data_IF_903768713577
#
_entry.id   IF_903768713577
#
_cell.length_a   1.000
_cell.length_b   1.000
_cell.length_c   1.000
_cell.angle_alpha   90.00
_cell.angle_beta   90.00
_cell.angle_gamma   90.00
#
_symmetry.space_group_name_H-M   'P 1'
#
loop_
_entity.id
_entity.type
_entity.pdbx_description
1 polymer ?
#
# COMPACT_ATOMS: atom_id res chain seq x y z
N UNK A 1 3.53 -29.48 14.76
CA UNK A 1 4.40 -28.99 14.98
C UNK A 1 3.67 -27.91 15.52
N UNK A 2 4.27 -27.33 17.06
CA UNK A 2 3.77 -25.96 17.64
C UNK A 2 4.74 -24.65 17.14
N UNK A 3 3.82 -23.96 16.72
CA UNK A 3 4.49 -23.00 15.36
C UNK A 3 4.84 -21.90 16.59
N UNK A 4 6.72 -21.85 16.57
CA UNK A 4 7.30 -20.96 17.82
C UNK A 4 7.74 -19.77 17.00
N UNK A 5 7.40 -18.77 17.93
CA UNK A 5 7.76 -16.90 17.63
C UNK A 5 9.25 -17.47 17.18
N UNK A 6 10.29 -16.81 16.02
CA UNK A 6 11.66 -16.69 15.86
C UNK A 6 12.16 -15.55 16.73
N UNK A 7 13.77 -15.34 17.20
CA UNK A 7 14.30 -14.64 18.07
C UNK A 7 13.72 -13.28 17.96
N UNK A 8 13.43 -12.50 16.66
CA UNK A 8 12.84 -11.21 16.45
C UNK A 8 11.61 -10.68 16.59
N UNK A 9 10.58 -12.18 16.42
CA UNK A 9 9.51 -12.08 16.88
C UNK A 9 9.18 -12.19 18.58
N UNK A 10 10.05 -12.70 18.72
CA UNK A 10 10.28 -12.82 20.57
C UNK A 10 10.47 -11.27 20.91
N UNK A 11 11.70 -10.91 20.39
CA UNK A 11 12.19 -9.39 21.14
C UNK A 11 11.05 -8.26 20.55
N UNK A 12 9.73 -8.15 19.70
CA UNK A 12 8.96 -7.24 19.40
C UNK A 12 8.01 -8.05 20.30
N UNK A 13 7.28 -9.47 20.73
CA UNK A 13 6.66 -9.36 21.90
C UNK A 13 6.96 -8.96 23.18
N UNK A 14 8.02 -9.39 23.50
CA UNK A 14 8.87 -8.69 24.79
C UNK A 14 8.86 -7.53 24.70
N UNK A 15 9.01 -6.55 23.74
CA UNK A 15 9.02 -5.24 24.35
C UNK A 15 7.50 -4.80 23.85
N UNK A 16 6.78 -5.37 23.81
CA UNK A 16 5.28 -4.82 23.53
C UNK A 16 4.47 -4.94 25.16
N UNK A 17 5.10 -6.20 25.65
CA UNK A 17 4.29 -6.31 26.73
C UNK A 17 5.04 -5.61 28.22
N UNK A 18 6.45 -5.00 27.68
CA UNK A 18 7.45 -4.58 28.63
C UNK A 18 7.18 -2.69 28.28
N UNK A 19 6.24 -2.57 27.69
CA UNK A 19 6.31 -1.16 27.62
C UNK A 19 5.81 -0.20 28.37
N UNK A 20 5.53 0.66 27.79
CA UNK A 20 4.90 1.55 28.68
C UNK A 20 3.57 2.07 28.85
N UNK A 21 3.05 1.35 27.69
CA UNK A 21 1.24 1.06 27.21
C UNK A 21 1.44 -0.66 26.51
N UNK A 22 1.72 -1.04 27.89
CA UNK A 22 1.76 -2.93 27.38
C UNK A 22 0.64 -3.72 26.48
N UNK A 23 1.19 -3.93 25.72
CA UNK A 23 0.29 -5.22 24.21
C UNK A 23 -0.39 -3.63 23.65
N UNK A 24 -0.16 -2.52 23.55
CA UNK A 24 -0.51 -1.24 22.12
C UNK A 24 0.58 -1.46 22.08
N UNK A 25 0.66 -1.06 20.59
CA UNK A 25 2.04 -0.68 19.81
C UNK A 25 2.08 -0.67 18.42
N UNK A 26 2.99 0.15 17.90
CA UNK A 26 3.51 0.28 16.78
C UNK A 26 4.33 -0.48 16.24
N UNK A 27 3.86 -1.62 15.31
CA UNK A 27 5.09 -2.58 14.40
C UNK A 27 5.25 -2.49 13.15
N UNK A 28 6.08 -1.77 12.85
CA UNK A 28 7.11 -1.36 11.77
C UNK A 28 7.62 -2.63 11.08
N UNK A 29 7.41 -3.60 10.71
CA UNK A 29 7.90 -4.44 9.82
C UNK A 29 7.63 -4.60 8.44
N UNK A 30 8.48 -5.20 7.77
CA UNK A 30 8.73 -5.66 6.25
C UNK A 30 7.51 -6.58 6.24
N UNK A 31 7.87 -6.94 4.40
CA UNK A 31 7.07 -7.73 4.25
C UNK A 31 7.51 -9.58 4.28
N UNK A 32 6.81 -10.16 4.81
CA UNK A 32 6.81 -11.69 5.08
C UNK A 32 7.84 -12.05 6.55
N UNK A 33 7.31 -10.67 7.24
CA UNK A 33 7.97 -11.05 8.93
C UNK A 33 7.19 -11.52 9.57
N UNK A 34 6.09 -12.02 9.14
CA UNK A 34 5.37 -12.45 10.12
C UNK A 34 4.43 -11.60 11.09
N UNK A 35 4.06 -10.42 10.67
CA UNK A 35 3.23 -9.49 11.62
C UNK A 35 2.24 -10.00 11.92
N UNK A 36 0.95 -10.90 11.23
CA UNK A 36 -0.12 -11.41 11.40
C UNK A 36 0.21 -12.53 12.67
N UNK A 37 1.25 -13.34 12.34
CA UNK A 37 1.53 -14.09 13.83
C UNK A 37 1.92 -13.62 14.91
N UNK A 38 2.61 -12.12 15.12
CA UNK A 38 3.00 -11.45 16.34
C UNK A 38 2.31 -11.09 16.49
N UNK A 39 0.96 -10.45 15.82
CA UNK A 39 -0.48 -10.13 16.62
C UNK A 39 -1.35 -10.73 16.90
N UNK A 40 -0.87 -12.12 16.43
CA UNK A 40 -2.36 -12.67 17.34
C UNK A 40 -1.67 -13.30 18.49
N UNK A 41 -0.19 -13.53 18.86
CA UNK A 41 0.60 -14.11 19.94
C UNK A 41 0.19 -12.83 20.88
N UNK A 42 0.78 -11.64 20.55
CA UNK A 42 0.28 -10.16 20.80
C UNK A 42 -1.19 -10.11 22.04
N UNK A 43 -1.57 -10.47 21.20
CA UNK A 43 -3.32 -10.92 21.95
C UNK A 43 -3.65 -11.42 22.15
N UNK A 44 -3.11 -12.90 22.56
CA UNK A 44 -3.11 -14.20 23.35
C UNK A 44 -2.55 -13.29 24.91
N UNK A 45 -1.32 -12.94 24.64
CA UNK A 45 -0.76 -12.49 25.59
C UNK A 45 -1.10 -11.61 26.41
N UNK A 46 -1.80 -10.45 25.90
CA UNK A 46 -2.69 -9.43 26.36
C UNK A 46 -3.90 -9.84 27.15
N UNK A 47 -4.73 -10.76 26.32
CA UNK A 47 -6.23 -11.26 27.01
C UNK A 47 -6.17 -12.49 27.69
N UNK A 48 -4.76 -13.38 27.84
CA UNK A 48 -4.48 -14.80 28.62
C UNK A 48 -6.05 -15.37 28.57
N UNK A 49 -6.29 -16.29 29.88
CA UNK A 49 -7.43 -17.15 29.79
C UNK A 49 -8.98 -16.74 29.08
N UNK A 50 -8.47 -15.25 29.47
CA UNK A 50 -10.17 -14.59 29.29
C UNK A 50 -10.49 -14.57 27.58
N UNK A 51 -9.26 -14.77 26.35
CA UNK A 51 -9.38 -14.51 25.02
C UNK A 51 -10.60 -14.92 24.67
N UNK A 52 -11.35 -15.57 25.41
CA UNK A 52 -12.45 -16.63 24.34
C UNK A 52 -13.62 -15.83 25.21
N UNK A 53 -13.63 -14.65 26.30
CA UNK A 53 -15.04 -13.50 26.97
C UNK A 53 -14.69 -12.19 25.94
N UNK A 54 -13.82 -12.21 25.22
CA UNK A 54 -13.57 -10.56 24.60
C UNK A 54 -13.74 -10.85 22.88
N UNK A 55 -13.78 -9.42 22.95
CA UNK A 55 -14.28 -9.02 21.27
C UNK A 55 -12.76 -8.30 20.89
N UNK A 56 -12.67 -9.11 20.03
CA UNK A 56 -11.09 -8.94 19.06
C UNK A 56 -11.68 -8.54 17.58
N UNK A 57 -11.50 -7.25 16.82
CA UNK A 57 -11.38 -6.49 16.26
C UNK A 57 -10.02 -6.45 14.75
N UNK A 58 -10.15 -7.53 13.87
CA UNK A 58 -9.31 -7.36 12.43
C UNK A 58 -9.15 -6.42 11.78
N UNK A 59 -8.73 -4.92 11.24
CA UNK A 59 -9.11 -4.44 10.03
C UNK A 59 -8.16 -4.61 8.93
N UNK A 60 -8.06 -4.92 8.48
CA UNK A 60 -7.59 -5.19 7.66
C UNK A 60 -7.79 -5.53 5.98
N UNK A 61 -6.41 -5.47 4.48
CA UNK A 61 -6.88 -5.88 2.94
C UNK A 61 -8.00 -6.86 3.10
N UNK A 62 -9.24 -6.82 1.57
CA UNK A 62 -9.55 -7.94 1.96
C UNK A 62 -8.89 -9.06 1.62
N UNK A 63 -7.75 -9.14 0.85
CA UNK A 63 -6.73 -10.68 0.44
C UNK A 63 -6.19 -11.17 1.45
N UNK A 64 -5.74 -10.72 3.02
CA UNK A 64 -5.39 -11.01 3.65
C UNK A 64 -6.21 -11.73 4.69
N UNK A 65 -7.32 -11.88 4.49
CA UNK A 65 -8.20 -12.53 5.02
C UNK A 65 -8.38 -14.07 5.12
N UNK A 66 -7.69 -14.56 4.28
CA UNK A 66 -7.54 -15.71 4.20
C UNK A 66 -6.40 -16.64 5.05
N UNK A 67 -5.78 -15.36 5.63
CA UNK A 67 -4.00 -15.41 6.16
C UNK A 67 -4.68 -15.38 7.61
N UNK A 68 -5.38 -14.06 7.67
CA UNK A 68 -5.84 -14.19 9.32
C UNK A 68 -6.28 -15.15 9.55
N UNK A 69 -7.61 -15.75 9.12
CA UNK A 69 -8.43 -17.08 9.54
C UNK A 69 -7.23 -17.93 10.20
N UNK A 70 -6.53 -18.68 8.98
CA UNK A 70 -5.54 -19.62 9.08
C UNK A 70 -4.21 -19.27 10.64
N UNK A 71 -3.82 -18.11 10.55
CA UNK A 71 -3.27 -18.03 12.25
C UNK A 71 -4.39 -17.94 13.24
N UNK A 72 -5.38 -17.33 13.48
CA UNK A 72 -6.43 -17.55 14.47
C UNK A 72 -6.39 -18.93 15.12
N UNK A 73 -6.88 -19.51 13.91
CA UNK A 73 -6.90 -21.04 14.19
C UNK A 73 -5.92 -22.05 14.28
N UNK A 74 -5.29 -21.67 13.94
CA UNK A 74 -3.41 -22.25 14.32
C UNK A 74 -2.97 -22.05 15.74
N UNK A 75 -2.84 -21.05 15.89
CA UNK A 75 -2.27 -20.25 17.11
C UNK A 75 -2.78 -20.15 18.44
N UNK A 76 -4.16 -19.52 18.26
CA UNK A 76 -5.35 -19.43 19.02
C UNK A 76 -6.63 -20.34 19.18
N UNK A 77 -6.79 -21.24 18.42
CA UNK A 77 -7.44 -22.04 18.33
C UNK A 77 -8.74 -21.48 18.16
N UNK A 78 -8.81 -20.03 17.70
CA UNK A 78 -10.24 -19.14 16.88
C UNK A 78 -10.50 -19.22 15.96
N UNK A 79 -11.84 -19.52 15.55
CA UNK A 79 -12.44 -18.73 14.46
C UNK A 79 -12.83 -17.88 14.32
N UNK A 80 -12.21 -17.18 13.26
CA UNK A 80 -12.36 -15.41 12.88
C UNK A 80 -13.96 -15.48 11.70
N UNK A 81 -14.90 -14.46 12.07
CA UNK A 81 -15.94 -14.35 11.16
C UNK A 81 -15.78 -13.12 10.81
N UNK A 82 -16.08 -12.89 9.41
CA UNK A 82 -15.99 -11.71 8.67
C UNK A 82 -17.02 -10.71 8.88
N UNK A 83 -16.88 -10.11 9.10
CA UNK A 83 -18.26 -8.29 8.42
C UNK A 83 -18.38 -8.34 7.23
N UNK A 84 -19.59 -8.73 6.43
CA UNK A 84 -19.64 -8.03 5.49
C UNK A 84 -21.09 -7.05 4.71
N UNK A 85 -20.66 -6.32 3.74
CA UNK A 85 -21.84 -5.48 2.98
C UNK A 85 -23.01 -6.38 2.32
N UNK A 86 -22.72 -7.74 2.27
CA UNK A 86 -23.49 -8.30 2.16
C UNK A 86 -24.94 -8.64 2.98
N UNK A 87 -26.30 -8.38 1.95
CA UNK A 87 -27.79 -8.77 2.88
C UNK A 87 -28.25 -10.06 2.55
N UNK A 88 -27.28 -11.20 3.09
CA UNK A 88 -27.71 -12.10 3.58
C UNK A 88 -27.90 -12.53 4.65
N UNK A 89 -28.49 -13.57 5.53
CA UNK A 89 -29.01 -13.60 6.47
C UNK A 89 -27.82 -14.10 7.39
N UNK A 90 -26.86 -14.81 6.86
CA UNK A 90 -25.75 -15.43 7.68
C UNK A 90 -24.78 -14.08 7.58
N UNK A 91 -24.42 -13.22 7.04
CA UNK A 91 -24.15 -11.56 6.76
C UNK A 91 -24.59 -10.52 7.79
N UNK A 92 -26.03 -10.59 8.09
CA UNK A 92 -26.45 -10.09 9.27
C UNK A 92 -26.52 -10.29 10.35
N UNK A 93 -26.42 -12.00 10.67
CA UNK A 93 -26.05 -12.26 11.64
C UNK A 93 -25.09 -12.14 12.72
N UNK A 94 -24.04 -11.86 11.33
CA UNK A 94 -22.34 -11.85 12.19
C UNK A 94 -22.57 -10.36 12.64
N UNK A 95 -23.26 -8.95 11.55
CA UNK A 95 -23.58 -7.61 12.49
C UNK A 95 -24.24 -7.93 13.83
N UNK A 96 -25.51 -8.82 14.05
CA UNK A 96 -26.12 -8.89 15.21
C UNK A 96 -25.47 -9.20 16.55
N UNK A 97 -24.38 -9.93 15.84
CA UNK A 97 -23.73 -10.50 16.88
C UNK A 97 -22.95 -9.65 17.65
N UNK A 98 -22.22 -8.92 16.45
CA UNK A 98 -21.46 -7.97 17.14
C UNK A 98 -22.24 -6.88 18.21
N UNK A 99 -23.22 -6.14 17.47
CA UNK A 99 -24.03 -5.07 18.48
C UNK A 99 -24.46 -6.07 19.76
N UNK A 100 -24.62 -7.26 19.66
CA UNK A 100 -25.06 -7.80 20.85
C UNK A 100 -23.60 -8.28 22.02
N UNK A 101 -22.87 -7.80 21.16
CA UNK A 101 -21.20 -7.58 22.29
C UNK A 101 -21.12 -9.43 22.31
N UNK A 102 -21.45 -10.15 21.49
CA UNK A 102 -20.96 -11.79 21.34
C UNK A 102 -19.06 -11.98 21.29
N UNK A 103 -18.64 -12.09 21.86
CA UNK A 103 -17.03 -12.40 21.81
C UNK A 103 -17.11 -13.14 21.21
N UNK A 104 -15.53 -13.03 20.81
CA UNK A 104 -14.98 -13.81 19.24
C UNK A 104 -14.11 -12.38 18.14
N UNK A 105 -14.08 -13.16 17.03
CA UNK A 105 -12.75 -12.53 16.49
C UNK A 105 -13.67 -12.03 15.06
N UNK A 106 -13.73 -10.93 14.87
CA UNK A 106 -14.33 -10.11 14.18
C UNK A 106 -13.39 -9.48 12.98
N UNK A 107 -13.68 -10.06 11.62
CA UNK A 107 -12.72 -8.99 10.63
C UNK A 107 -13.39 -8.44 9.73
N UNK A 108 -12.85 -7.28 9.44
CA UNK A 108 -13.46 -6.01 8.47
C UNK A 108 -12.31 -5.45 7.72
N UNK A 109 -13.01 -5.61 6.24
CA UNK A 109 -11.96 -4.65 5.32
C UNK A 109 -11.88 -3.19 6.06
N UNK A 110 -10.58 -2.06 5.29
CA UNK A 110 -10.70 -0.90 5.08
C UNK A 110 -11.84 -0.16 4.31
N UNK A 111 -12.33 -0.89 3.37
CA UNK A 111 -13.15 -0.14 2.42
C UNK A 111 -14.75 -0.23 3.21
N UNK A 112 -15.23 -1.42 3.72
CA UNK A 112 -16.30 -1.65 4.59
C UNK A 112 -16.20 -0.76 5.95
N UNK A 113 -15.12 -0.73 6.53
CA UNK A 113 -15.00 -0.07 7.71
C UNK A 113 -15.25 1.82 7.20
N UNK A 114 -14.81 1.76 6.01
CA UNK A 114 -15.19 3.24 6.05
C UNK A 114 -16.33 3.64 5.21
N UNK A 115 -16.85 2.45 4.43
CA UNK A 115 -18.18 2.86 3.83
C UNK A 115 -19.54 3.57 4.85
N UNK A 116 -19.72 4.67 4.54
CA UNK A 116 -20.92 5.17 4.51
C UNK A 116 -22.22 4.42 4.41
N UNK A 117 -22.78 4.19 6.20
CA UNK A 117 -24.56 3.56 5.46
C UNK A 117 -25.30 4.97 5.94
N UNK A 118 -26.05 5.12 4.65
CA UNK A 118 -26.52 6.12 4.37
C UNK A 118 -27.91 6.04 4.87
N UNK A 119 -28.66 6.90 5.24
CA UNK A 119 -30.12 6.42 5.52
C UNK A 119 -30.58 7.87 4.79
N UNK A 120 -31.84 7.43 3.53
CA UNK A 120 -32.16 8.35 3.10
C UNK A 120 -33.56 8.62 4.01
N UNK A 121 -33.25 9.66 4.60
CA UNK A 121 -34.39 11.21 5.68
C UNK A 121 -35.18 11.73 4.42
N UNK A 122 -36.46 12.20 4.98
CA UNK A 122 -36.83 13.36 4.61
C UNK A 122 -36.58 14.51 5.49
N UNK A 123 -35.68 15.67 4.53
CA UNK A 123 -35.44 16.83 5.86
C UNK A 123 -36.58 17.97 5.35
N UNK A 124 -37.36 17.94 6.21
CA UNK A 124 -38.48 19.04 6.85
C UNK A 124 -38.56 20.53 5.91
N UNK A 125 -36.95 20.90 6.86
CA UNK A 125 -36.87 22.11 6.24
C UNK A 125 -36.16 22.63 4.94
N UNK A 126 -34.92 21.17 4.36
CA UNK A 126 -34.80 21.21 2.87
C UNK A 126 -35.42 21.13 1.76
N UNK A 127 -36.69 20.62 2.42
CA UNK A 127 -38.20 20.05 1.86
C UNK A 127 -37.59 18.78 0.71
N UNK A 128 -36.49 17.77 0.73
CA UNK A 128 -36.06 16.75 -0.15
C UNK A 128 -35.25 16.11 0.88
N UNK A 129 -35.15 14.44 -0.05
CA UNK A 129 -34.91 13.41 0.52
C UNK A 129 -33.01 13.55 0.51
N UNK A 130 -32.95 13.80 2.00
CA UNK A 130 -31.00 13.63 1.89
C UNK A 130 -30.57 12.34 2.82
N UNK A 131 -29.34 12.32 2.88
CA UNK A 131 -28.69 10.99 3.22
C UNK A 131 -27.90 11.33 4.73
N UNK A 132 -29.09 10.95 5.73
CA UNK A 132 -27.81 10.96 6.74
C UNK A 132 -26.92 9.76 6.92
N UNK A 133 -25.59 10.17 7.41
CA UNK A 133 -24.74 8.98 7.88
C UNK A 133 -25.15 8.48 9.19
N UNK A 134 -25.72 7.42 9.45
CA UNK A 134 -25.71 6.34 10.23
C UNK A 134 -24.41 6.27 10.91
N UNK A 135 -24.50 6.20 12.48
CA UNK A 135 -23.47 5.26 13.43
C UNK A 135 -23.00 3.76 13.12
N UNK A 136 -21.56 3.95 12.77
CA UNK A 136 -20.93 2.62 12.74
C UNK A 136 -21.58 1.52 14.41
N UNK A 137 -22.17 0.19 13.99
CA UNK A 137 -22.30 -0.16 14.91
C UNK A 137 -20.98 -0.89 15.88
N UNK A 138 -20.26 -0.77 15.21
CA UNK A 138 -18.56 -1.07 16.51
C UNK A 138 -18.26 0.34 16.55
N UNK A 139 -19.28 1.49 16.80
CA UNK A 139 -18.65 2.59 17.44
C UNK A 139 -19.32 2.36 19.45
N UNK A 140 -20.40 1.58 19.33
CA UNK A 140 -21.09 1.31 20.96
C UNK A 140 -20.26 0.13 21.22
N UNK A 141 -19.43 -0.46 20.89
CA UNK A 141 -18.74 -1.58 21.39
C UNK A 141 -17.48 -1.59 21.62
N UNK A 142 -16.81 -2.16 23.38
CA UNK A 142 -15.41 -1.46 23.37
C UNK A 142 -14.64 -3.34 23.03
N UNK A 143 -13.39 -2.94 22.59
CA UNK A 143 -12.76 -4.21 22.36
C UNK A 143 -11.70 -4.65 22.77
N UNK A 144 -11.34 -5.68 23.58
CA UNK A 144 -10.25 -6.07 23.79
C UNK A 144 -9.23 -5.83 23.11
N UNK A 145 -9.32 -6.24 21.97
CA UNK A 145 -7.93 -5.68 21.40
C UNK A 145 -8.66 -5.08 19.88
N UNK A 146 -8.32 -4.30 19.31
CA UNK A 146 -8.08 -3.68 17.81
C UNK A 146 -6.67 -3.81 17.05
N UNK A 147 -6.70 -4.58 16.08
CA UNK A 147 -5.74 -4.68 14.93
C UNK A 147 -5.83 -4.02 13.79
N UNK A 148 -4.94 -3.11 13.45
CA UNK A 148 -5.03 -2.27 12.11
C UNK A 148 -4.08 -2.73 11.04
N UNK A 149 -4.17 -3.86 10.51
CA UNK A 149 -2.81 -4.48 9.35
C UNK A 149 -2.84 -3.17 8.27
N UNK A 150 -1.82 -3.42 7.81
CA UNK A 150 -1.23 -2.09 6.43
C UNK A 150 -1.74 -0.59 7.13
N UNK A 151 -1.62 -0.34 8.42
CA UNK A 151 -1.86 0.98 8.73
C UNK A 151 -1.58 2.00 7.64
N UNK A 152 -0.68 2.18 6.89
CA UNK A 152 -0.91 3.18 5.55
C UNK A 152 -1.71 3.72 5.05
N UNK A 153 -2.24 2.91 5.34
CA UNK A 153 -4.15 2.94 4.82
C UNK A 153 -4.91 3.91 5.45
N UNK A 154 -4.44 4.25 6.62
CA UNK A 154 -5.28 5.34 7.53
C UNK A 154 -3.97 6.17 7.86
N UNK A 155 -3.05 6.35 7.29
CA UNK A 155 -1.73 7.51 8.02
C UNK A 155 -2.51 8.50 7.48
N UNK A 156 -3.32 8.81 6.56
CA UNK A 156 -3.53 10.80 5.94
C UNK A 156 -4.28 10.69 7.02
N UNK A 157 -3.88 12.07 7.80
CA UNK A 157 -4.83 12.46 9.38
C UNK A 157 -6.04 13.26 8.52
N UNK A 158 -6.49 12.94 7.22
CA UNK A 158 -7.49 13.66 6.70
C UNK A 158 -8.68 12.73 5.73
N UNK A 159 -7.94 11.21 5.76
CA UNK A 159 -8.88 10.32 5.60
C UNK A 159 -9.93 9.31 5.96
N UNK A 160 -10.81 8.78 5.26
CA UNK A 160 -11.82 8.68 5.74
C UNK A 160 -11.74 7.49 6.89
N UNK A 161 -10.78 6.45 6.31
CA UNK A 161 -9.97 5.59 7.05
C UNK A 161 -9.20 5.51 8.52
N UNK A 162 -8.73 7.06 8.99
CA UNK A 162 -8.21 7.73 10.19
C UNK A 162 -9.75 7.93 10.63
N UNK A 163 -10.26 8.42 10.15
CA UNK A 163 -11.28 8.90 10.69
C UNK A 163 -12.58 8.33 11.47
N UNK A 164 -12.60 6.95 10.78
CA UNK A 164 -13.33 5.52 11.35
C UNK A 164 -12.26 5.47 12.56
N UNK A 165 -11.16 4.74 12.10
CA UNK A 165 -10.55 4.01 12.77
C UNK A 165 -10.38 4.65 14.69
N UNK A 166 -9.83 6.24 14.49
CA UNK A 166 -9.59 6.91 15.83
C UNK A 166 -10.97 6.74 16.69
N UNK A 167 -12.23 6.99 16.45
CA UNK A 167 -13.08 6.17 17.15
C UNK A 167 -13.68 5.10 17.22
N UNK A 168 -13.00 4.25 16.93
CA UNK A 168 -13.42 2.44 17.50
C UNK A 168 -12.59 2.52 19.04
N UNK A 169 -13.20 2.26 20.51
CA UNK A 169 -12.82 2.10 21.21
C UNK A 169 -12.42 0.56 21.72
N UNK A 170 -11.12 0.27 22.36
CA UNK A 170 -10.73 -0.72 22.67
C UNK A 170 -9.83 -0.49 23.72
N UNK A 171 -9.64 -1.96 24.54
CA UNK A 171 -8.40 -1.53 25.95
C UNK A 171 -7.04 -1.65 25.19
N UNK A 172 -6.91 -2.48 23.97
CA UNK A 172 -5.31 -2.47 23.33
C UNK A 172 -5.45 -2.26 22.16
N UNK A 173 -4.70 -1.97 21.45
CA UNK A 173 -4.34 -1.53 20.08
C UNK A 173 -3.17 -1.90 19.46
N UNK A 174 -2.65 -2.34 18.49
CA UNK A 174 -2.17 -2.61 17.33
C UNK A 174 -2.03 -2.10 15.48
N UNK A 175 -1.27 -1.31 15.34
CA UNK A 175 -0.99 -0.43 14.25
C UNK A 175 -0.07 -1.46 13.14
N UNK A 176 -0.06 -2.21 12.14
CA UNK A 176 1.06 -3.10 11.74
C UNK A 176 1.06 -2.36 10.41
N UNK A 177 2.68 -2.51 10.06
CA UNK A 177 2.67 -1.65 8.75
C UNK A 177 4.10 -1.59 8.50
N UNK A 178 4.80 -2.26 7.13
CA UNK A 178 6.27 -1.56 6.63
C UNK A 178 6.38 -0.49 6.21
N UNK A 179 5.38 0.30 6.09
CA UNK A 179 5.59 2.42 5.99
C UNK A 179 4.29 2.94 6.79
N UNK A 180 4.68 3.04 8.10
CA UNK A 180 3.34 3.40 8.71
C UNK A 180 2.84 4.81 8.54
N UNK A 181 3.77 5.99 8.28
CA UNK A 181 3.79 7.35 7.64
C UNK A 181 3.57 7.32 6.42
N UNK A 182 3.60 6.21 5.56
CA UNK A 182 3.40 6.07 4.17
C UNK A 182 4.41 7.14 3.56
N UNK A 183 3.76 8.01 2.24
CA UNK A 183 4.77 9.05 1.98
C UNK A 183 5.76 10.49 2.65
N UNK A 184 4.92 10.68 3.58
CA UNK A 184 5.08 11.74 4.60
C UNK A 184 5.35 11.59 5.98
N UNK A 185 7.15 11.74 6.62
CA UNK A 185 6.98 11.03 7.78
C UNK A 185 5.89 11.99 9.02
N UNK A 186 5.56 13.11 8.77
CA UNK A 186 4.35 13.49 9.37
C UNK A 186 3.42 13.07 9.85
N UNK A 187 2.85 11.83 8.46
CA UNK A 187 1.49 11.21 8.51
C UNK A 187 1.78 10.37 9.75
N UNK A 188 2.83 9.84 10.68
CA UNK A 188 3.16 9.04 11.84
C UNK A 188 2.23 9.37 12.74
N UNK A 189 2.17 10.70 13.02
CA UNK A 189 0.47 11.38 13.97
C UNK A 189 -0.34 10.01 13.85
N UNK A 190 -0.98 9.96 12.61
CA UNK A 190 -2.25 9.12 12.70
C UNK A 190 -2.23 8.37 13.39
N UNK A 191 -0.87 7.19 13.21
CA UNK A 191 -0.38 6.22 14.13
C UNK A 191 -0.89 6.19 15.60
N UNK A 192 0.26 7.24 15.66
CA UNK A 192 0.50 7.69 16.88
C UNK A 192 -0.86 7.68 17.78
N UNK A 193 -2.19 8.61 17.01
CA UNK A 193 -3.32 9.35 17.52
C UNK A 193 -4.03 8.12 17.75
N UNK A 194 -3.91 7.21 17.31
CA UNK A 194 -5.21 5.98 16.97
C UNK A 194 -4.57 4.62 18.18
N UNK A 195 -2.91 4.83 18.15
CA UNK A 195 -2.34 3.91 19.69
C UNK A 195 -3.17 4.92 20.52
N UNK A 196 -2.31 6.01 20.59
CA UNK A 196 -2.62 6.57 22.55
C UNK A 196 -3.14 8.38 21.72
N UNK A 197 -4.86 8.04 22.27
CA UNK A 197 -5.50 8.94 21.50
C UNK A 197 -5.13 10.10 22.66
N UNK A 198 -5.08 9.90 23.85
CA UNK A 198 -4.93 11.55 25.02
C UNK A 198 -3.38 11.81 25.14
N UNK A 199 -2.00 11.04 24.18
CA UNK A 199 -0.69 11.23 24.46
C UNK A 199 -0.66 12.39 23.39
N UNK A 200 -0.70 12.48 22.66
CA UNK A 200 -0.62 13.52 21.36
C UNK A 200 -1.70 14.42 20.91
N UNK A 201 -0.95 16.09 20.64
CA UNK A 201 -2.26 16.92 20.51
C UNK A 201 -2.98 16.64 18.73
N UNK A 202 -3.20 17.87 18.24
CA UNK A 202 -3.47 17.96 17.32
C UNK A 202 -2.66 18.32 16.03
N UNK A 203 -2.89 17.47 15.03
CA UNK A 203 -2.47 17.58 13.71
C UNK A 203 -1.46 18.33 13.48
N UNK A 204 -1.71 19.36 13.47
CA UNK A 204 -1.02 20.60 13.05
C UNK A 204 -0.15 20.99 14.24
N UNK A 205 -0.38 20.90 15.63
CA UNK A 205 0.78 21.44 16.33
C UNK A 205 1.69 20.01 16.66
N UNK A 206 1.23 18.95 16.37
CA UNK A 206 2.28 18.15 16.02
C UNK A 206 3.32 18.15 15.29
N UNK A 207 2.88 18.39 13.95
CA UNK A 207 3.85 19.05 12.76
C UNK A 207 4.64 19.87 12.99
N UNK A 208 3.98 21.34 13.62
CA UNK A 208 4.91 22.28 13.85
C UNK A 208 6.07 21.89 14.98
N UNK A 209 5.97 21.11 15.77
CA UNK A 209 6.44 20.97 17.18
C UNK A 209 7.97 20.35 16.56
N UNK A 210 7.38 19.07 15.49
CA UNK A 210 8.34 17.81 15.57
C UNK A 210 9.37 17.70 13.85
N UNK A 211 8.35 18.82 12.92
CA UNK A 211 8.59 18.92 11.31
C UNK A 211 9.24 20.00 10.96
N UNK A 212 9.93 20.28 10.10
CA UNK A 212 10.43 21.57 9.29
C UNK A 212 9.22 21.70 8.55
N UNK A 213 9.04 23.27 8.53
CA UNK A 213 7.77 23.75 7.64
C UNK A 213 8.78 23.94 6.52
N UNK A 214 7.93 23.79 4.91
CA UNK A 214 8.56 24.16 4.08
C UNK A 214 7.29 24.95 3.04
N UNK A 215 7.66 26.39 2.41
CA UNK A 215 6.61 26.74 1.77
C UNK A 215 6.21 25.95 0.75
N UNK A 216 5.01 25.44 0.28
CA UNK A 216 4.20 24.46 -0.87
C UNK A 216 3.17 25.77 -1.75
N UNK A 217 3.53 25.65 -2.36
CA UNK A 217 2.35 26.82 -2.92
C UNK A 217 1.04 25.99 -3.42
N UNK A 218 1.59 24.41 -3.80
CA UNK A 218 0.15 23.45 -4.34
C UNK A 218 -0.46 23.57 -3.23
N UNK A 219 0.01 23.47 -1.72
CA UNK A 219 -0.76 23.28 -0.37
C UNK A 219 -2.30 24.31 -0.37
N UNK A 220 -3.26 23.71 0.74
CA UNK A 220 -4.05 24.62 0.70
C UNK A 220 -3.89 25.57 1.94
N UNK A 221 -2.62 25.75 2.46
CA UNK A 221 -2.29 26.11 3.57
C UNK A 221 -1.16 26.93 3.16
N UNK A 222 -0.73 27.25 1.86
CA UNK A 222 0.79 27.78 1.80
C UNK A 222 2.28 26.81 2.18
N UNK A 223 2.34 25.61 2.93
CA UNK A 223 3.05 25.02 3.30
C UNK A 223 2.84 23.44 3.65
N UNK A 224 4.01 22.82 3.39
CA UNK A 224 4.21 21.36 3.99
C UNK A 224 4.96 20.57 4.70
N UNK A 225 5.16 19.60 5.50
CA UNK A 225 6.01 19.73 6.94
C UNK A 225 6.49 18.31 5.99
N UNK A 226 8.11 18.50 6.03
CA UNK A 226 8.77 17.61 5.21
C UNK A 226 9.51 16.49 5.92
N UNK A 227 11.04 17.35 7.12
CA UNK A 227 11.95 16.08 7.38
C UNK A 227 11.27 16.09 8.97
N UNK A 228 11.87 15.69 9.66
CA UNK A 228 12.04 15.50 11.53
C UNK A 228 13.14 16.57 11.75
N UNK A 229 12.66 17.21 12.26
CA UNK A 229 13.65 18.25 13.13
C UNK A 229 14.78 17.93 13.51
N UNK A 230 14.24 16.54 14.25
CA UNK A 230 15.61 15.70 14.96
C UNK A 230 15.46 14.48 14.83
N UNK A 231 16.08 13.91 13.60
CA UNK A 231 16.01 12.68 13.50
C UNK A 231 15.49 11.67 14.37
N UNK A 232 14.57 10.94 14.20
CA UNK A 232 14.25 9.63 15.09
C UNK A 232 13.67 10.08 16.42
N UNK A 233 13.26 11.40 16.48
CA UNK A 233 12.77 12.12 17.58
C UNK A 233 11.31 11.54 18.18
N UNK A 234 10.63 11.46 16.92
CA UNK A 234 8.95 11.24 16.99
C UNK A 234 9.00 9.81 17.53
N UNK A 235 9.94 8.64 17.02
CA UNK A 235 10.24 7.19 16.80
C UNK A 235 10.41 7.16 18.73
N UNK A 236 11.76 7.65 19.01
CA UNK A 236 12.20 7.52 19.89
C UNK A 236 11.29 7.91 21.16
N UNK A 237 10.38 8.78 21.47
CA UNK A 237 9.25 9.67 22.06
C UNK A 237 8.29 9.03 21.97
N UNK A 238 7.78 7.60 21.02
CA UNK A 238 6.47 6.92 21.01
C UNK A 238 6.84 5.75 22.02
N UNK A 239 5.36 5.88 22.93
CA UNK A 239 5.55 4.81 24.40
C UNK A 239 5.51 3.12 23.55
N UNK A 240 5.55 2.79 22.60
CA UNK A 240 5.82 1.33 21.84
C UNK A 240 5.85 1.18 20.58
N UNK A 241 7.05 1.44 19.99
CA UNK A 241 7.69 0.91 18.78
C UNK A 241 8.44 0.07 18.13
N UNK A 242 7.87 -0.52 17.56
CA UNK A 242 9.29 -1.89 17.43
C UNK A 242 9.38 -1.91 15.93
N UNK A 243 10.21 -1.92 15.43
CA UNK A 243 11.00 -2.35 13.93
C UNK A 243 11.10 -3.59 14.07
N UNK A 244 11.38 -4.04 12.36
CA UNK A 244 11.74 -5.61 12.06
C UNK A 244 12.23 -5.04 10.63
N UNK A 245 13.58 -4.82 10.15
CA UNK A 245 13.72 -4.85 9.06
C UNK A 245 13.82 -6.51 8.56
N UNK A 246 13.72 -5.71 6.85
CA UNK A 246 13.53 -7.60 5.97
C UNK A 246 14.83 -8.31 6.31
N UNK A 247 16.35 -7.82 5.90
CA UNK A 247 17.22 -8.37 7.00
C UNK A 247 17.16 -8.70 7.73
N UNK A 248 16.79 -8.33 9.03
CA UNK A 248 16.75 -8.97 10.39
C UNK A 248 15.60 -10.01 10.44
N UNK A 249 14.67 -9.85 9.85
CA UNK A 249 13.57 -11.27 9.60
C UNK A 249 14.05 -12.45 8.65
N UNK A 250 14.76 -11.99 7.82
CA UNK A 250 15.61 -12.88 6.20
C UNK A 250 16.56 -12.86 6.55
N UNK A 251 17.84 -13.02 6.83
CA UNK A 251 19.00 -12.49 6.51
C UNK A 251 19.82 -13.90 5.23
N UNK A 252 19.02 -14.55 4.93
CA UNK A 252 19.47 -15.33 3.89
C UNK A 252 18.49 -14.95 2.63
N UNK A 253 17.91 -13.94 2.99
CA UNK A 253 17.24 -13.79 1.51
C UNK A 253 18.54 -12.85 0.45
N UNK A 254 18.31 -13.47 -0.84
CA UNK A 254 19.60 -13.03 -1.59
C UNK A 254 19.63 -11.46 -2.09
N UNK A 255 18.54 -10.94 -1.99
CA UNK A 255 18.50 -9.26 -1.93
C UNK A 255 18.34 -9.03 -3.76
N UNK A 256 17.77 -7.81 -3.88
CA UNK A 256 17.40 -7.39 -5.35
C UNK A 256 18.89 -6.67 -6.09
N UNK A 257 19.22 -6.77 -7.32
CA UNK A 257 20.16 -6.42 -8.18
C UNK A 257 19.26 -5.28 -9.00
N UNK A 258 19.26 -3.98 -9.26
CA UNK A 258 18.83 -2.99 -9.98
C UNK A 258 19.32 -2.72 -11.41
N UNK A 259 19.17 -3.23 -12.13
CA UNK A 259 19.78 -2.37 -13.63
C UNK A 259 19.27 -1.69 -14.39
N UNK A 260 19.67 -0.55 -14.23
CA UNK A 260 18.92 1.22 -15.01
C UNK A 260 18.85 0.94 -16.29
N UNK A 261 18.15 0.80 -17.33
CA UNK A 261 18.05 0.52 -18.33
C UNK A 261 17.69 1.96 -18.96
N UNK A 262 18.66 2.90 -19.33
CA UNK A 262 17.96 4.34 -19.99
C UNK A 262 17.46 4.26 -21.38
N UNK A 263 16.69 4.88 -21.41
CA UNK A 263 16.42 4.90 -22.91
C UNK A 263 15.84 6.04 -23.37
N UNK A 264 16.37 6.45 -24.96
CA UNK A 264 15.65 7.98 -25.41
C UNK A 264 14.15 7.87 -25.64
N UNK A 265 13.10 8.58 -25.65
CA UNK A 265 12.02 8.97 -26.44
C UNK A 265 12.09 8.60 -28.01
N UNK A 266 11.72 8.34 -28.44
CA UNK A 266 11.22 7.85 -30.31
C UNK A 266 10.82 9.33 -30.72
N UNK A 267 11.43 10.06 -31.44
CA UNK A 267 10.74 10.83 -32.39
C UNK A 267 9.30 11.68 -31.84
N UNK A 268 8.54 10.74 -32.44
CA UNK A 268 7.38 10.86 -32.54
C UNK A 268 6.40 11.24 -30.72
N UNK A 269 7.12 10.34 -29.44
CA UNK A 269 7.12 10.53 -27.97
C UNK A 269 7.78 11.86 -27.84
N UNK A 270 8.81 12.14 -28.59
CA UNK A 270 9.63 13.40 -27.92
C UNK A 270 9.25 14.78 -28.30
N UNK A 271 8.59 14.86 -29.44
CA UNK A 271 7.54 16.03 -30.43
C UNK A 271 6.36 16.23 -28.99
N UNK A 272 5.47 15.17 -28.69
CA UNK A 272 4.52 15.32 -28.15
C UNK A 272 5.31 15.44 -26.25
N UNK A 273 6.02 14.95 -25.74
CA UNK A 273 6.35 15.13 -24.85
C UNK A 273 6.92 16.53 -24.94
N UNK A 274 7.27 17.21 -25.44
CA UNK A 274 7.94 18.50 -25.77
C UNK A 274 6.95 20.01 -25.51
N UNK A 275 5.88 19.55 -27.10
CA UNK A 275 4.70 20.49 -26.98
C UNK A 275 3.99 20.27 -25.95
N UNK A 276 3.39 18.81 -24.74
CA UNK A 276 2.60 19.07 -23.61
C UNK A 276 3.86 19.97 -22.73
N UNK A 277 4.99 19.90 -22.54
CA UNK A 277 5.76 20.43 -21.60
C UNK A 277 5.55 22.05 -21.57
N UNK A 278 5.58 22.47 -22.92
CA UNK A 278 5.52 23.85 -23.39
C UNK A 278 4.68 24.64 -23.05
N UNK A 279 3.61 23.56 -23.95
CA UNK A 279 1.92 24.53 -23.57
C UNK A 279 1.92 24.54 -22.25
N UNK A 280 2.25 24.00 -21.01
CA UNK A 280 1.68 23.48 -20.10
C UNK A 280 2.68 24.79 -19.10
N UNK A 281 4.13 24.82 -19.25
CA UNK A 281 4.22 26.34 -19.04
C UNK A 281 3.71 27.21 -19.94
N UNK A 282 3.71 27.55 -20.67
CA UNK A 282 2.86 29.13 -21.20
C UNK A 282 1.48 29.20 -20.44
N UNK A 283 1.12 28.39 -20.34
CA UNK A 283 -0.34 28.31 -19.12
C UNK A 283 0.46 28.80 -18.14
N UNK A 284 0.78 27.75 -17.48
CA UNK A 284 1.39 28.55 -15.99
C UNK A 284 1.84 30.37 -16.20
N UNK A 285 2.46 30.41 -16.80
CA UNK A 285 2.73 31.89 -17.22
C UNK A 285 1.57 32.70 -17.14
N UNK A 286 0.50 32.60 -17.88
CA UNK A 286 -0.34 33.30 -18.68
C UNK A 286 -1.74 33.36 -17.83
N UNK A 287 -2.00 32.33 -16.46
CA UNK A 287 -2.88 32.41 -15.47
C UNK A 287 -2.41 32.10 -14.01
N UNK A 288 -2.89 32.31 -12.88
CA UNK A 288 -2.60 31.99 -11.65
C UNK A 288 -3.40 30.92 -11.38
N UNK A 289 -1.85 30.18 -11.08
CA UNK A 289 -1.66 28.23 -11.17
C UNK A 289 -2.96 27.95 -9.77
N UNK A 290 -3.74 27.10 -11.05
CA UNK A 290 -4.96 26.28 -10.51
C UNK A 290 -4.48 25.03 -9.84
N UNK A 291 -4.73 24.91 -8.64
CA UNK A 291 -3.98 23.83 -8.32
C UNK A 291 -3.78 21.86 -8.43
N UNK A 292 -4.38 21.92 -9.35
CA UNK A 292 -4.76 20.85 -10.40
C UNK A 292 -3.54 20.76 -11.22
N UNK A 293 -3.51 21.40 -12.09
CA UNK A 293 -2.59 21.90 -13.12
C UNK A 293 -1.26 21.11 -12.65
N UNK A 294 -0.18 21.28 -12.15
CA UNK A 294 1.01 20.74 -12.10
C UNK A 294 0.47 18.62 -11.81
N UNK A 295 -0.37 18.06 -10.96
CA UNK A 295 -0.56 16.94 -10.80
C UNK A 295 -0.91 16.43 -12.42
N UNK A 296 -1.82 16.92 -12.77
CA UNK A 296 -2.53 16.39 -14.25
C UNK A 296 -0.98 16.53 -14.87
N UNK A 297 -0.43 17.76 -15.44
CA UNK A 297 0.97 17.61 -16.19
C UNK A 297 1.43 16.76 -15.88
N UNK A 298 2.07 16.25 -14.30
CA UNK A 298 2.67 15.34 -14.20
C UNK A 298 2.68 13.53 -14.63
N UNK A 299 0.95 13.42 -14.53
CA UNK A 299 0.17 12.09 -14.92
C UNK A 299 0.34 12.21 -16.44
N UNK A 300 0.00 13.39 -17.27
CA UNK A 300 -0.04 13.24 -18.73
C UNK A 300 1.70 13.49 -19.34
N UNK A 301 2.58 13.45 -19.04
CA UNK A 301 3.94 13.27 -18.58
C UNK A 301 4.08 12.02 -18.34
N UNK A 302 3.88 11.73 -17.83
CA UNK A 302 4.40 10.42 -17.28
C UNK A 302 3.99 9.16 -18.35
N UNK A 303 2.81 9.61 -18.80
CA UNK A 303 1.56 8.87 -19.67
C UNK A 303 2.60 9.05 -21.32
N UNK A 304 3.05 9.96 -21.48
CA UNK A 304 4.06 10.03 -23.02
C UNK A 304 5.01 9.29 -22.24
N UNK A 305 5.73 9.22 -21.46
CA UNK A 305 6.97 8.31 -21.24
C UNK A 305 6.61 6.95 -21.69
N UNK A 306 5.20 6.27 -21.58
CA UNK A 306 5.49 4.79 -21.82
C UNK A 306 5.11 4.67 -23.46
N UNK A 307 4.45 5.79 -24.23
CA UNK A 307 4.04 5.24 -25.44
C UNK A 307 3.71 6.10 -26.02
N UNK A 308 3.21 6.06 -27.69
CA UNK A 308 2.59 7.20 -28.20
C UNK A 308 1.62 6.81 -28.06
N UNK A 309 0.56 8.00 -27.28
CA UNK A 309 -0.95 7.98 -27.12
C UNK A 309 -2.12 8.24 -27.71
N UNK A 310 -3.32 7.57 -28.06
CA UNK A 310 -4.00 8.66 -28.46
C UNK A 310 -5.02 8.61 -27.80
N UNK A 311 -6.23 9.63 -28.27
CA UNK A 311 -6.77 10.38 -27.16
C UNK A 311 -8.30 10.40 -27.52
N UNK A 312 -9.20 9.85 -26.52
CA UNK A 312 -10.33 9.85 -26.51
C UNK A 312 -11.46 11.39 -26.71
N UNK A 313 -12.34 11.35 -27.04
CA UNK A 313 -13.37 12.31 -27.39
C UNK A 313 -13.33 12.93 -26.32
N UNK A 314 -13.60 12.38 -24.97
CA UNK A 314 -13.40 13.10 -23.70
C UNK A 314 -12.14 13.81 -23.18
N UNK A 315 -11.16 13.68 -23.84
CA UNK A 315 -9.43 14.05 -24.18
C UNK A 315 -8.78 13.28 -23.12
N UNK A 316 -9.31 12.03 -22.67
CA UNK A 316 -8.39 11.16 -21.64
C UNK A 316 -7.65 9.72 -22.39
N UNK A 317 -6.22 10.11 -21.65
CA UNK A 317 -5.21 9.01 -22.99
C UNK A 317 -5.69 7.89 -22.88
N UNK A 318 -5.42 7.18 -23.96
CA UNK A 318 -5.32 5.32 -23.92
C UNK A 318 -4.04 4.99 -24.90
N UNK A 319 -3.79 4.10 -25.36
CA UNK A 319 -2.77 2.99 -26.15
C UNK A 319 -3.27 2.38 -27.33
N UNK A 320 -3.09 2.68 -28.60
CA UNK A 320 -3.08 1.21 -29.37
C UNK A 320 -2.26 -0.21 -29.30
N UNK A 321 -2.79 -0.84 -29.30
CA UNK A 321 -2.25 -2.03 -29.22
C UNK A 321 -0.80 -2.28 -29.63
N UNK A 322 -0.77 -1.69 -30.97
CA UNK A 322 0.66 -1.37 -31.71
C UNK A 322 1.40 -0.04 -31.13
N UNK A 323 1.16 0.44 -30.09
CA UNK A 323 1.80 2.17 -30.42
C UNK A 323 3.20 1.93 -30.03
N UNK A 324 3.89 2.42 -30.19
CA UNK A 324 5.30 3.09 -30.78
C UNK A 324 5.91 3.17 -29.08
N UNK A 325 6.62 2.66 -28.88
CA UNK A 325 7.23 2.92 -26.87
C UNK A 325 9.18 2.50 -27.35
N UNK A 326 9.67 2.86 -26.91
CA UNK A 326 10.93 2.79 -26.56
C UNK A 326 10.99 2.28 -25.44
N UNK A 327 10.31 2.09 -24.51
CA UNK A 327 10.32 1.65 -23.23
C UNK A 327 9.53 -0.09 -23.90
N UNK A 328 9.02 -0.36 -24.54
CA UNK A 328 8.44 -1.60 -24.83
C UNK A 328 9.61 -2.02 -25.62
N UNK A 329 10.29 -1.74 -26.60
CA UNK A 329 11.64 -1.76 -27.49
C UNK A 329 12.48 -2.79 -26.76
N UNK A 330 13.09 -1.97 -25.22
CA UNK A 330 14.07 -2.25 -24.35
C UNK A 330 13.22 -2.71 -23.81
N UNK A 331 12.15 -3.43 -23.08
CA UNK A 331 11.84 -4.55 -22.83
C UNK A 331 11.54 -5.58 -23.24
N UNK A 332 11.58 -6.00 -24.66
CA UNK A 332 11.37 -6.84 -25.35
C UNK A 332 13.07 -7.17 -26.01
N UNK A 333 13.97 -6.28 -25.97
CA UNK A 333 15.36 -6.70 -25.84
C UNK A 333 15.47 -7.26 -24.57
N UNK A 334 15.30 -6.98 -23.68
CA UNK A 334 16.18 -7.80 -22.57
C UNK A 334 15.10 -8.99 -22.49
N UNK A 335 13.96 -8.96 -22.71
CA UNK A 335 13.27 -10.54 -22.45
C UNK A 335 13.78 -11.53 -23.68
N UNK A 336 14.43 -10.87 -24.99
CA UNK A 336 15.06 -11.75 -25.69
C UNK A 336 16.27 -12.36 -25.74
N UNK A 337 17.24 -11.69 -24.54
CA UNK A 337 18.76 -11.84 -23.84
C UNK A 337 18.66 -13.02 -22.34
N UNK A 338 17.26 -13.07 -22.25
CA UNK A 338 17.14 -14.11 -21.10
C UNK A 338 16.92 -15.03 -21.58
N UNK A 339 16.76 -16.34 -20.64
CA UNK A 339 16.57 -17.80 -21.65
C UNK A 339 15.06 -18.08 -21.26
N UNK A 340 14.65 -18.56 -22.32
CA UNK A 340 13.23 -18.99 -23.23
C UNK A 340 12.56 -18.94 -21.71
N UNK A 341 12.74 -20.12 -20.83
CA UNK A 341 11.96 -20.56 -19.89
C UNK A 341 11.82 -19.58 -18.74
N UNK A 342 12.32 -18.53 -18.15
CA UNK A 342 13.10 -17.61 -17.22
C UNK A 342 11.58 -16.63 -17.48
N UNK A 343 10.66 -17.30 -15.84
CA UNK A 343 9.57 -16.20 -16.14
C UNK A 343 10.00 -14.51 -15.53
N UNK A 344 8.90 -14.15 -15.83
CA UNK A 344 9.35 -12.80 -15.95
C UNK A 344 7.88 -11.83 -15.59
N UNK A 345 8.08 -11.25 -14.63
CA UNK A 345 7.11 -10.03 -13.87
C UNK A 345 7.35 -8.80 -14.38
N UNK A 346 6.41 -8.16 -15.61
CA UNK A 346 6.42 -6.57 -15.74
C UNK A 346 5.70 -5.76 -15.11
N UNK A 347 6.18 -4.44 -14.43
CA UNK A 347 5.30 -3.96 -13.54
C UNK A 347 5.10 -2.52 -14.76
N UNK A 348 3.67 -2.05 -14.35
CA UNK A 348 2.85 -0.79 -15.16
C UNK A 348 2.33 -0.19 -14.14
N UNK A 349 2.52 1.05 -14.41
CA UNK A 349 1.35 1.67 -13.59
C UNK A 349 0.10 1.85 -14.04
N UNK A 350 0.07 2.64 -15.46
CA UNK A 350 -0.55 2.80 -16.06
C UNK A 350 -1.74 1.49 -16.45
N UNK A 351 -2.69 0.90 -16.41
CA UNK A 351 -4.05 0.18 -16.80
C UNK A 351 -4.43 -0.26 -18.32
N UNK A 352 -4.37 1.72 -18.85
CA UNK A 352 -4.71 1.45 -19.97
C UNK A 352 -3.46 1.43 -20.91
N UNK A 353 -2.00 1.25 -20.36
CA UNK A 353 -0.96 0.68 -21.16
C UNK A 353 -0.52 -0.66 -21.41
N UNK A 354 -1.41 -1.27 -20.72
CA UNK A 354 -1.26 -3.34 -20.44
C UNK A 354 -1.52 -3.86 -21.78
N UNK A 355 -2.73 -3.41 -22.70
CA UNK A 355 -2.74 -3.84 -23.84
C UNK A 355 -1.62 -3.74 -24.80
N UNK A 356 -0.82 -2.30 -24.82
CA UNK A 356 0.03 -2.33 -25.49
C UNK A 356 1.27 -3.48 -25.20
N UNK A 357 1.68 -3.70 -24.02
CA UNK A 357 2.30 -4.45 -23.31
C UNK A 357 2.33 -5.85 -23.89
N UNK A 358 0.79 -6.67 -23.31
CA UNK A 358 0.53 -7.86 -23.78
C UNK A 358 0.43 -8.25 -25.73
N UNK A 359 0.06 -6.87 -26.19
CA UNK A 359 0.01 -7.31 -27.90
C UNK A 359 1.88 -7.97 -28.09
N UNK A 360 2.78 -6.77 -27.54
CA UNK A 360 3.76 -6.92 -27.96
C UNK A 360 4.64 -8.37 -27.71
N UNK A 361 4.20 -8.86 -26.79
CA UNK A 361 4.74 -10.07 -26.05
C UNK A 361 3.61 -11.48 -27.10
N UNK A 362 2.82 -10.83 -26.98
CA UNK A 362 1.95 -12.18 -28.01
C UNK A 362 2.33 -12.09 -29.37
N UNK A 363 2.45 -10.80 -30.15
CA UNK A 363 3.36 -10.90 -31.34
C UNK A 363 4.29 -12.26 -31.42
N UNK A 364 5.50 -11.53 -29.85
CA UNK A 364 6.36 -12.46 -29.99
C UNK A 364 6.52 -14.02 -29.89
N UNK A 365 5.23 -14.22 -30.13
CA UNK A 365 5.25 -15.84 -29.06
C UNK A 365 5.13 -16.17 -27.74
N UNK A 366 5.48 -14.94 -27.21
CA UNK A 366 5.61 -15.03 -25.82
C UNK A 366 4.21 -15.28 -24.68
N UNK A 367 3.85 -16.42 -24.03
CA UNK A 367 2.85 -16.58 -23.21
C UNK A 367 2.64 -15.98 -21.99
N UNK A 368 1.21 -15.01 -21.96
CA UNK A 368 1.52 -14.00 -20.94
C UNK A 368 0.12 -13.66 -20.29
N UNK A 369 0.25 -13.04 -19.31
CA UNK A 369 -1.31 -13.15 -18.68
C UNK A 369 -1.63 -11.01 -18.07
N UNK A 370 -2.20 -10.42 -17.68
CA UNK A 370 -2.58 -9.85 -17.14
C UNK A 370 -2.82 -9.89 -15.56
N UNK A 371 -2.59 -9.13 -14.65
CA UNK A 371 -2.71 -8.93 -13.32
C UNK A 371 -3.00 -7.65 -12.91
N UNK A 372 -4.36 -6.92 -13.05
CA UNK A 372 -4.74 -5.94 -13.05
C UNK A 372 -6.10 -5.72 -12.06
N UNK A 373 -6.65 -3.93 -11.74
CA UNK A 373 -7.72 -3.79 -11.24
C UNK A 373 -8.62 -4.47 -12.08
N UNK A 374 -8.47 -4.55 -13.36
CA UNK A 374 -9.85 -5.24 -14.22
C UNK A 374 -9.83 -6.74 -14.54
N UNK A 375 -8.78 -7.15 -14.54
CA UNK A 375 -8.36 -8.66 -14.42
C UNK A 375 -7.73 -9.26 -13.86
N UNK A 376 -8.51 -10.02 -12.99
CA UNK A 376 -7.57 -10.93 -11.67
C UNK A 376 -7.32 -12.12 -12.39
N UNK A 377 -6.28 -11.83 -13.29
CA UNK A 377 -5.19 -13.10 -14.41
C UNK A 377 -4.48 -14.22 -12.84
N UNK A 378 -4.82 -15.68 -12.99
CA UNK A 378 -4.28 -16.62 -12.65
C UNK A 378 -2.86 -16.55 -12.80
N UNK A 379 -2.13 -16.15 -11.29
CA UNK A 379 -0.86 -16.14 -11.28
C UNK A 379 -0.18 -17.42 -11.08
N UNK A 380 -0.93 -18.50 -10.63
CA UNK A 380 -0.57 -19.73 -10.71
C UNK A 380 -0.12 -20.39 -11.73
N UNK A 381 -1.09 -20.02 -12.89
CA UNK A 381 -0.29 -20.13 -14.34
C UNK A 381 1.54 -20.08 -14.90
N UNK A 382 2.02 -19.03 -13.95
CA UNK A 382 3.51 -18.91 -14.00
C UNK A 382 4.13 -19.92 -12.89
N UNK A 383 3.19 -20.19 -11.57
CA UNK A 383 4.56 -21.00 -10.80
C UNK A 383 3.85 -22.86 -11.49
N UNK A 384 2.70 -23.01 -12.14
CA UNK A 384 2.55 -24.49 -13.38
C UNK A 384 3.79 -23.63 -14.50
N UNK A 385 4.24 -23.26 -14.73
CA UNK A 385 5.12 -23.27 -15.91
C UNK A 385 3.92 -22.89 -17.24
N UNK A 386 3.00 -22.50 -16.90
CA UNK A 386 2.45 -22.32 -18.45
C UNK A 386 2.04 -21.21 -18.79
N UNK A 387 2.52 -20.31 -18.11
CA UNK A 387 3.06 -18.80 -18.53
C UNK A 387 4.44 -18.24 -18.06
N UNK A 388 4.98 -17.60 -19.24
CA UNK A 388 6.18 -16.84 -18.87
C UNK A 388 6.32 -15.73 -18.36
N UNK A 389 5.60 -14.94 -18.30
CA UNK A 389 5.14 -13.54 -18.33
C UNK A 389 4.02 -13.03 -17.41
N UNK A 390 4.02 -12.23 -16.26
CA UNK A 390 3.02 -11.47 -15.81
C UNK A 390 3.12 -10.00 -15.87
N UNK A 391 1.77 -9.58 -16.91
CA UNK A 391 2.00 -8.14 -16.84
C UNK A 391 1.17 -7.40 -15.46
N UNK A 392 1.90 -6.75 -14.80
CA UNK A 392 1.29 -6.56 -13.67
C UNK A 392 1.53 -5.39 -13.12
N UNK A 393 -0.20 -5.04 -12.64
CA UNK A 393 0.03 -2.83 -12.33
C UNK A 393 0.03 -3.42 -11.10
N UNK A 394 0.96 -2.31 -10.36
CA UNK A 394 1.60 -1.95 -8.86
C UNK A 394 0.25 -2.37 -8.58
N UNK A 395 -0.83 -1.47 -7.81
CA UNK A 395 -1.97 -1.15 -6.95
C UNK A 395 -2.31 -3.01 -7.45
N UNK A 396 -2.99 -3.88 -8.51
CA UNK A 396 -3.55 -4.50 -8.13
C UNK A 396 -2.64 -6.26 -7.89
N UNK A 397 -1.34 -6.20 -7.95
CA UNK A 397 -0.83 -7.38 -7.56
C UNK A 397 0.23 -6.72 -6.34
N UNK A 398 0.19 -5.56 -5.22
CA UNK A 398 0.84 -5.03 -3.88
C UNK A 398 0.14 -6.13 -3.15
N UNK A 399 -0.86 -7.05 -3.38
CA UNK A 399 -1.06 -7.30 -1.90
C UNK A 399 -1.67 -8.78 -2.43
N UNK A 400 -1.42 -9.76 -1.94
CA UNK A 400 -2.47 -11.53 -1.52
C UNK A 400 -1.67 -12.36 -2.56
N UNK A 401 -0.35 -12.17 -3.16
CA UNK A 401 0.09 -12.82 -4.10
C UNK A 401 1.30 -13.48 -3.65
N UNK A 402 1.03 -14.87 -2.94
CA UNK A 402 2.45 -15.97 -2.74
C UNK A 402 2.67 -16.92 -3.21
N UNK A 403 3.54 -17.45 -3.77
CA UNK A 403 4.57 -18.45 -4.31
C UNK A 403 5.32 -17.71 -5.67
N UNK A 404 5.11 -16.99 -6.07
CA UNK A 404 5.69 -16.32 -7.47
C UNK A 404 7.84 -16.39 -7.12
N UNK A 405 7.96 -15.87 -6.07
CA UNK A 405 9.15 -15.85 -5.38
C UNK A 405 9.72 -17.07 -5.90
N UNK A 406 9.60 -18.05 -5.75
CA UNK A 406 9.70 -19.64 -5.77
C UNK A 406 10.41 -20.15 -7.55
N UNK A 407 9.44 -19.18 -8.10
CA UNK A 407 9.66 -19.65 -9.51
C UNK A 407 10.28 -18.86 -9.92
N UNK A 408 10.17 -17.47 -10.10
CA UNK A 408 10.17 -16.32 -10.88
C UNK A 408 11.34 -15.37 -9.91
N UNK A 409 12.61 -14.69 -10.38
CA UNK A 409 13.67 -13.84 -9.92
C UNK A 409 13.76 -12.89 -11.03
N UNK A 410 12.90 -12.51 -11.93
CA UNK A 410 13.26 -11.28 -12.75
C UNK A 410 12.45 -10.24 -12.90
N UNK A 411 12.58 -9.39 -12.74
CA UNK A 411 11.27 -8.22 -13.12
C UNK A 411 11.60 -6.91 -13.95
N UNK A 412 11.10 -6.65 -14.36
CA UNK A 412 11.09 -5.46 -15.60
C UNK A 412 10.31 -4.53 -14.99
N UNK A 413 10.63 -3.48 -14.92
CA UNK A 413 9.72 -2.16 -14.42
C UNK A 413 9.73 -0.85 -15.55
N UNK A 414 8.71 -1.03 -16.29
CA UNK A 414 8.34 0.39 -17.07
C UNK A 414 8.31 1.51 -16.60
N UNK A 415 7.53 1.86 -15.54
CA UNK A 415 6.85 2.81 -14.93
C UNK A 415 7.10 2.27 -13.54
N UNK A 416 7.46 3.54 -12.58
CA UNK A 416 7.28 3.52 -11.12
C UNK A 416 5.78 4.08 -10.79
N UNK A 417 5.42 3.50 -9.66
CA UNK A 417 4.68 4.74 -8.76
C UNK A 417 5.03 5.40 -8.05
N UNK A 418 4.51 6.84 -7.62
CA UNK A 418 4.52 7.80 -7.38
C UNK A 418 4.52 7.68 -5.98
N UNK A 419 4.20 6.66 -5.38
CA UNK A 419 3.95 5.90 -3.69
C UNK A 419 5.38 5.08 -3.49
N UNK A 420 5.96 5.28 -2.74
CA UNK A 420 7.40 4.34 -1.86
C UNK A 420 6.31 3.03 -1.34
N UNK A 421 5.56 3.23 -0.67
CA UNK A 421 4.62 2.15 -0.78
C UNK A 421 4.35 1.12 -0.85
N UNK A 422 3.70 1.61 -2.02
CA UNK A 422 3.33 0.90 -3.71
C UNK A 422 4.29 0.18 -4.38
N UNK A 423 5.58 0.55 -4.33
CA UNK A 423 6.62 0.44 -4.88
C UNK A 423 7.80 -1.11 -4.07
N UNK A 424 7.45 -0.64 -2.78
CA UNK A 424 8.04 -1.68 -1.62
C UNK A 424 6.87 -2.83 -1.68
N UNK A 425 5.46 -2.56 -1.90
CA UNK A 425 4.89 -4.03 -1.87
C UNK A 425 5.35 -4.80 -3.05
N UNK A 426 5.16 -3.92 -3.87
CA UNK A 426 5.66 -4.88 -5.50
C UNK A 426 6.82 -5.68 -5.59
N UNK A 427 8.10 -4.81 -4.72
CA UNK A 427 9.28 -5.31 -4.63
C UNK A 427 9.07 -6.95 -3.95
N UNK A 428 8.41 -6.47 -2.80
CA UNK A 428 7.90 -7.62 -1.95
C UNK A 428 7.34 -8.72 -2.23
N UNK A 429 7.29 -8.96 -3.56
CA UNK A 429 6.04 -9.85 -4.73
C UNK A 429 7.29 -11.35 -4.95
N UNK A 430 8.68 -10.87 -5.41
CA UNK A 430 9.67 -11.67 -5.49
C UNK A 430 10.74 -11.75 -4.25
N UNK A 431 11.36 -10.54 -3.84
CA UNK A 431 12.04 -10.54 -2.80
C UNK A 431 11.57 -10.26 -1.24
N UNK A 432 11.16 -11.67 -1.55
CA UNK A 432 10.52 -12.41 0.14
C UNK A 432 11.18 -13.65 0.69
N UNK A 433 10.42 -14.56 1.95
CA UNK A 433 10.84 -15.83 1.98
C UNK A 433 10.64 -16.46 0.73
N UNK A 434 11.31 -17.67 0.78
CA UNK A 434 11.47 -18.90 -0.06
C UNK A 434 12.33 -18.52 -1.55
N UNK A 435 12.52 -17.22 -1.85
CA UNK A 435 13.62 -16.89 -2.74
C UNK A 435 14.78 -17.49 -2.83
N UNK A 436 15.61 -18.01 -3.57
CA UNK A 436 16.53 -18.33 -3.61
C UNK A 436 17.60 -17.67 -4.02
N UNK A 437 17.50 -16.76 -5.18
CA UNK A 437 18.36 -16.26 -6.21
C UNK A 437 18.19 -14.88 -5.74
N UNK A 438 19.11 -13.76 -6.50
CA UNK A 438 18.89 -12.58 -5.98
C UNK A 438 17.92 -11.98 -7.42
N UNK A 439 17.14 -11.41 -6.45
CA UNK A 439 15.81 -10.76 -7.69
C UNK A 439 16.87 -9.58 -8.75
N UNK A 440 16.76 -9.94 -10.28
CA UNK A 440 17.17 -9.18 -11.27
C UNK A 440 15.92 -8.27 -11.66
N UNK A 441 16.37 -6.80 -11.17
CA UNK A 441 15.03 -5.44 -11.40
C UNK A 441 15.48 -4.61 -13.05
N UNK A 442 15.40 -4.81 -14.13
CA UNK A 442 15.64 -3.85 -15.04
C UNK A 442 14.66 -2.61 -14.58
N UNK A 443 14.94 -1.75 -14.23
CA UNK A 443 14.75 -0.46 -13.96
C UNK A 443 14.39 -0.17 -15.45
N UNK A 444 13.63 0.48 -16.69
CA UNK A 444 13.38 1.32 -18.08
C UNK A 444 13.21 2.81 -17.26
N UNK A 445 13.95 3.65 -17.46
CA UNK A 445 13.64 4.88 -17.21
C UNK A 445 13.83 5.58 -18.70
N UNK A 446 13.06 6.56 -18.91
CA UNK A 446 13.07 7.38 -20.20
C UNK A 446 14.30 8.98 -19.92
N UNK A 447 15.18 8.98 -20.47
CA UNK A 447 15.90 9.94 -19.80
C UNK A 447 15.57 11.38 -20.45
N UNK A 448 16.01 12.70 -19.56
CA UNK A 448 15.54 14.29 -19.82
C UNK A 448 13.90 13.81 -19.77
N UNK A 449 13.87 13.50 -18.88
CA UNK A 449 11.97 13.05 -18.53
C UNK A 449 11.54 13.27 -17.09
N UNK A 450 10.14 13.12 -17.17
CA UNK A 450 9.63 13.22 -16.00
C UNK A 450 9.96 11.79 -15.26
N UNK A 451 10.53 10.97 -15.61
CA UNK A 451 10.80 9.96 -15.13
C UNK A 451 11.94 9.99 -14.02
N UNK A 452 12.88 11.04 -14.09
CA UNK A 452 14.08 11.13 -13.43
C UNK A 452 13.40 12.15 -12.34
N UNK A 453 12.51 13.02 -12.39
CA UNK A 453 11.99 13.99 -11.38
C UNK A 453 11.28 12.69 -10.58
N UNK A 454 10.48 11.68 -11.09
CA UNK A 454 9.93 10.56 -10.09
C UNK A 454 11.08 10.25 -9.33
N UNK A 455 11.73 9.33 -9.75
CA UNK A 455 12.91 8.56 -9.25
C UNK A 455 13.63 9.83 -8.13
N UNK A 456 14.01 10.99 -8.32
CA UNK A 456 14.71 12.01 -7.50
C UNK A 456 13.73 11.96 -6.29
N UNK A 457 12.36 12.49 -6.43
CA UNK A 457 11.14 12.51 -5.45
C UNK A 457 10.81 11.25 -4.39
N UNK A 458 11.08 10.19 -5.24
CA UNK A 458 10.63 8.34 -4.70
C UNK A 458 12.32 8.81 -3.40
N UNK A 459 13.20 8.72 -4.47
CA UNK A 459 14.58 8.92 -3.07
C UNK A 459 14.89 9.33 -2.32
N UNK A 460 14.23 11.19 -1.98
CA UNK A 460 14.09 12.12 -1.19
C UNK A 460 13.09 11.06 -0.23
N UNK A 461 11.50 11.03 -0.50
CA UNK A 461 11.12 10.57 0.41
C UNK A 461 11.68 9.10 1.45
N UNK A 462 11.67 8.31 0.29
CA UNK A 462 12.82 7.32 0.89
C UNK A 462 14.14 7.77 2.42
N UNK A 463 15.08 8.66 1.45
CA UNK A 463 15.63 9.03 2.48
C UNK A 463 15.42 10.14 3.96
N UNK A 464 14.08 10.88 3.83
CA UNK A 464 13.41 11.51 4.75
C UNK A 464 12.87 10.06 6.03
N UNK A 465 12.27 9.22 5.55
CA UNK A 465 11.48 8.29 6.18
C UNK A 465 12.88 7.39 7.08
N UNK A 466 13.41 7.29 6.22
CA UNK A 466 14.55 6.34 7.14
C UNK A 466 15.59 7.13 7.79
N UNK A 467 15.84 8.46 7.76
CA UNK A 467 16.19 8.95 8.57
C UNK A 467 15.54 9.69 9.82
N UNK A 468 14.07 9.17 9.86
CA UNK A 468 13.14 9.65 10.55
C UNK A 468 12.80 7.82 11.77
N UNK A 469 13.65 6.92 10.79
CA UNK A 469 13.73 6.00 11.70
C UNK A 469 12.46 5.15 10.97
N UNK A 470 11.44 5.57 9.83
CA UNK A 470 9.96 5.04 9.90
C UNK A 470 10.25 3.79 9.01
N UNK A 471 11.25 3.98 8.46
CA UNK A 471 11.73 2.28 7.65
C UNK A 471 13.04 2.32 7.22
#
# INVERSE_FOLDING_TARGET
>A
MTFQPRAYQKRVLEGLANSKTPFTGLVGAGLGTGKTAMSVWNTMNALGDKINEQLILVVAPVRTESGWRKHWKMLAGLDMVTLSGKKTKAALQVWDNLEAHKPGVYFITWELMRSRNKEKRWDGKAKKMVYKAMSKPFYGVEFGMVIADEWHRACNHSSLNFAVARNIQAKYRLALSATPAGNKPCNIWAALKFLWPNHYGGYWDFCAKFFTEEFNAFSSFGKTYTSEKHPGMVRRGAPSYHEVSQAEANPELPGVIVHRVEVELSRAQRKLYNDLEKDALTYLNDKPLALSIPMELDLRLRQMTLGVPSFNEDGTVDYKEDCKSSKLDAMMDIIADLPEDDPVVVWVHSQKFIKAVLYRLRKAGISCIEVSGKSRGDFHAMIDGTVRVIVAQHEAMSEGVDGLQEVCHTEIWLSQSNSLVINEQATGRLNRQGQKTAVNRFLIQAIDTVDDRVLGRLQERFDRLKASGLI
#
